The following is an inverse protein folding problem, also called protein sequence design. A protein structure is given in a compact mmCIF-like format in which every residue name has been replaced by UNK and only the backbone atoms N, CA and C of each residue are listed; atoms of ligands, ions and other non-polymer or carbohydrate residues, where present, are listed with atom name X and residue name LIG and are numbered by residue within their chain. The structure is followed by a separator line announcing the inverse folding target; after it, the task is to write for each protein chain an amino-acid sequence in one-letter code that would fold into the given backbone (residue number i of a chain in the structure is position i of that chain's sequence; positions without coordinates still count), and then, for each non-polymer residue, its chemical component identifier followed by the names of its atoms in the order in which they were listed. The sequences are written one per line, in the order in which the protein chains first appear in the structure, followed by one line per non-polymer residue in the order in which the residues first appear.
data_IF_311717885901
#
_entry.id   IF_311717885901
#
_cell.length_a   1.000
_cell.length_b   1.000
_cell.length_c   1.000
_cell.angle_alpha   90.00
_cell.angle_beta   90.00
_cell.angle_gamma   90.00
#
_symmetry.space_group_name_H-M   'P 1'
#
loop_
_entity.id
_entity.type
_entity.pdbx_description
1 polymer ?
#
# COMPACT_ATOMS: atom_id res chain seq x y z
N UNK A 1 1.79 17.71 -8.48
CA UNK A 1 0.03 16.60 -7.99
C UNK A 1 -0.32 16.91 -6.61
N UNK A 2 -1.49 17.40 -6.09
CA UNK A 2 -1.92 17.47 -4.82
C UNK A 2 -1.34 15.78 -3.63
N UNK A 3 -1.08 16.33 -3.17
CA UNK A 3 -0.31 15.38 -2.11
C UNK A 3 -1.65 14.37 -1.32
N UNK A 4 -2.42 15.04 -1.15
CA UNK A 4 -3.80 14.31 -0.75
C UNK A 4 -4.58 13.27 -1.77
N UNK A 5 -4.22 13.69 -2.93
CA UNK A 5 -4.49 12.90 -4.38
C UNK A 5 -3.22 11.16 -4.50
N UNK A 6 -2.57 11.74 -3.94
CA UNK A 6 -1.23 10.60 -4.25
C UNK A 6 -1.48 9.56 -2.93
N UNK A 7 -1.43 10.44 -1.67
CA UNK A 7 -2.05 8.98 -0.62
C UNK A 7 -3.56 8.53 -1.23
N UNK A 8 -4.32 8.76 -1.92
CA UNK A 8 -5.75 8.40 -1.89
C UNK A 8 -5.23 6.82 -2.55
N UNK A 9 -4.62 7.60 -4.06
CA UNK A 9 -4.31 6.47 -5.06
C UNK A 9 -3.16 5.66 -4.48
N UNK A 10 -2.19 6.06 -3.27
CA UNK A 10 -1.65 4.45 -2.47
C UNK A 10 -2.43 4.02 -1.86
N UNK A 11 -3.27 4.25 -0.93
CA UNK A 11 -4.43 3.64 -0.33
C UNK A 11 -5.04 3.01 -1.06
N UNK A 12 -5.50 3.05 -2.26
CA UNK A 12 -6.31 2.53 -3.27
C UNK A 12 -6.06 1.08 -4.41
N UNK A 13 -4.73 1.34 -4.32
CA UNK A 13 -3.47 0.44 -4.74
C UNK A 13 -3.82 -0.82 -3.66
N UNK A 14 -3.09 -0.27 -2.53
CA UNK A 14 -2.38 -1.17 -1.63
C UNK A 14 -4.15 -2.01 -0.98
N UNK A 15 -5.25 -1.53 -1.07
CA UNK A 15 -6.34 -1.81 -0.95
C UNK A 15 -6.66 -3.06 -2.10
N UNK A 16 -7.05 -2.34 -3.33
CA UNK A 16 -6.69 -3.22 -4.67
C UNK A 16 -6.21 -4.56 -4.91
N UNK A 17 -4.48 -4.29 -3.98
CA UNK A 17 -3.52 -5.37 -4.39
C UNK A 17 -3.54 -6.04 -3.11
N UNK A 18 -3.78 -5.78 -1.72
CA UNK A 18 -3.19 -6.91 -0.95
C UNK A 18 -4.31 -6.53 0.14
N UNK A 19 -5.95 -6.24 0.19
CA UNK A 19 -6.96 -6.05 0.79
C UNK A 19 -6.72 -5.18 2.12
N UNK A 20 -5.43 -4.62 2.19
CA UNK A 20 -5.63 -3.50 3.23
C UNK A 20 -4.07 -2.95 3.68
N UNK A 21 -3.80 -1.49 3.94
CA UNK A 21 -2.41 -1.32 3.74
C UNK A 21 -1.75 -2.17 4.94
N UNK A 22 -2.04 -2.71 6.10
CA UNK A 22 -1.99 -3.44 6.49
C UNK A 22 -1.27 -4.91 6.55
N UNK A 23 -1.94 -5.45 5.54
CA UNK A 23 -1.61 -6.72 4.81
C UNK A 23 -1.07 -6.56 3.64
N UNK A 24 -0.63 -5.13 3.27
CA UNK A 24 0.41 -4.65 1.99
C UNK A 24 1.80 -4.66 2.92
N UNK A 25 2.05 -4.06 4.31
CA UNK A 25 3.18 -4.11 4.88
C UNK A 25 3.81 -5.37 5.39
N UNK A 26 2.58 -6.44 5.65
CA UNK A 26 3.03 -7.30 6.33
C UNK A 26 3.63 -8.59 5.17
N UNK A 27 3.16 -8.47 3.68
CA UNK A 27 3.97 -9.14 2.79
C UNK A 27 4.71 -8.70 2.08
N UNK A 28 5.12 -7.42 2.25
CA UNK A 28 6.43 -6.73 2.10
C UNK A 28 7.42 -6.96 2.88
N UNK A 29 7.47 -7.19 4.31
CA UNK A 29 7.78 -7.80 5.15
C UNK A 29 8.76 -9.39 5.21
N UNK A 30 7.54 -10.22 4.56
CA UNK A 30 7.73 -11.11 4.45
C UNK A 30 8.41 -12.27 3.28
N UNK A 31 8.32 -11.18 2.09
CA UNK A 31 9.17 -11.08 0.82
C UNK A 31 10.42 -10.54 1.05
N UNK A 32 11.53 -9.55 1.88
CA UNK A 32 12.33 -9.69 2.59
C UNK A 32 12.89 -8.59 1.88
N UNK A 33 11.81 -7.72 0.58
CA UNK A 33 12.52 -6.80 0.10
C UNK A 33 13.18 -5.65 0.92
N UNK A 34 14.47 -5.86 1.58
CA UNK A 34 15.16 -4.93 2.20
C UNK A 34 16.29 -4.46 1.23
#
# INVERSE_FOLDING_TARGET
TNPATQIKWGLNYMNSRYGSPVQAWNFWQSHGWY
#
